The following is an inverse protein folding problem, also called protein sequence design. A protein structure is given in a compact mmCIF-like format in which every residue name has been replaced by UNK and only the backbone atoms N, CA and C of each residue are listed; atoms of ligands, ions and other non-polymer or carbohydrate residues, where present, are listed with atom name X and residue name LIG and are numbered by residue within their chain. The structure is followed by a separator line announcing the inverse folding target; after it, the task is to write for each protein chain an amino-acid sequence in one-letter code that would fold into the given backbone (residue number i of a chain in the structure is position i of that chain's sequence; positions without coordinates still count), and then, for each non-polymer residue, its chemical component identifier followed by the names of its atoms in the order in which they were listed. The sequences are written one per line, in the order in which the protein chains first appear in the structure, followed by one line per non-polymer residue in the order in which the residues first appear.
data_IF_016638598946
#
_entry.id   IF_016638598946
#
_cell.length_a   1.000
_cell.length_b   1.000
_cell.length_c   1.000
_cell.angle_alpha   90.00
_cell.angle_beta   90.00
_cell.angle_gamma   90.00
#
_symmetry.space_group_name_H-M   'P 1'
#
loop_
_entity.id
_entity.type
_entity.pdbx_description
1 polymer ?
#
# COMPACT_ATOMS: atom_id res chain seq x y z
N UNK A 1 -20.06 -17.38 -2.75
CA UNK A 1 -18.70 -17.50 -3.48
C UNK A 1 -18.27 -16.52 -2.30
N UNK A 2 -17.24 -16.63 -2.35
CA UNK A 2 -16.37 -15.58 -1.45
C UNK A 2 -15.70 -14.41 -2.38
N UNK A 3 -15.44 -13.05 -1.36
CA UNK A 3 -15.01 -11.78 -2.73
C UNK A 3 -14.02 -11.15 -1.34
N UNK A 4 -13.18 -10.79 -2.19
CA UNK A 4 -12.08 -9.86 -1.67
C UNK A 4 -11.60 -8.74 -2.89
N UNK A 5 -11.84 -7.49 -2.13
CA UNK A 5 -11.69 -6.22 -2.61
C UNK A 5 -9.96 -5.64 -2.28
N UNK A 6 -9.62 -5.74 -3.51
CA UNK A 6 -8.24 -5.18 -3.58
C UNK A 6 -8.02 -3.58 -3.82
N UNK A 7 -6.99 -3.07 -3.05
CA UNK A 7 -6.95 -1.72 -3.46
C UNK A 7 -5.01 -1.36 -3.28
N UNK A 8 -4.47 -1.52 -3.94
CA UNK A 8 -3.00 -0.84 -4.34
C UNK A 8 -2.69 0.58 -4.50
N UNK A 9 -1.93 1.11 -3.43
CA UNK A 9 -1.23 2.56 -4.34
C UNK A 9 -1.19 2.54 -5.76
N UNK A 10 -1.56 3.90 -5.99
CA UNK A 10 -1.56 4.18 -7.39
C UNK A 10 -0.49 4.72 -8.06
N UNK A 11 1.07 4.73 -7.42
CA UNK A 11 1.89 5.63 -8.01
C UNK A 11 2.93 4.52 -8.00
N UNK A 12 3.95 4.01 -9.35
CA UNK A 12 4.58 3.26 -8.89
C UNK A 12 4.24 1.55 -9.13
N UNK A 13 4.35 0.79 -9.81
CA UNK A 13 3.71 -0.50 -10.39
C UNK A 13 3.98 -1.32 -9.08
N UNK A 14 4.66 -1.54 -8.51
CA UNK A 14 5.36 -2.24 -7.22
C UNK A 14 4.16 -3.03 -6.13
N UNK A 15 3.24 -1.68 -5.98
CA UNK A 15 2.06 -2.25 -4.97
C UNK A 15 1.08 -3.11 -6.04
N UNK A 16 0.63 -2.24 -6.62
CA UNK A 16 -0.15 -3.07 -8.14
C UNK A 16 0.56 -4.40 -8.37
N UNK A 17 1.89 -4.67 -8.83
CA UNK A 17 2.29 -5.93 -8.98
C UNK A 17 2.04 -6.85 -8.07
N UNK A 18 2.26 -6.54 -6.60
CA UNK A 18 2.29 -7.58 -5.42
C UNK A 18 0.75 -7.91 -5.53
N UNK A 19 -0.16 -7.01 -5.54
CA UNK A 19 -1.88 -7.41 -4.90
C UNK A 19 -1.87 -8.38 -6.22
N UNK A 20 -1.85 -8.20 -7.86
CA UNK A 20 -1.49 -9.12 -8.28
C UNK A 20 -0.82 -10.79 -8.55
N UNK A 21 -0.05 -10.34 -7.69
CA UNK A 21 0.52 -12.12 -7.30
C UNK A 21 -0.54 -12.65 -6.36
N UNK A 22 -1.19 -11.75 -5.48
CA UNK A 22 -1.84 -12.14 -4.47
C UNK A 22 -3.23 -12.24 -4.81
N UNK A 23 -3.61 -12.01 -6.28
CA UNK A 23 -5.03 -12.27 -6.41
C UNK A 23 -5.10 -13.65 -7.09
N UNK A 24 -3.76 -13.40 -8.31
CA UNK A 24 -3.69 -15.15 -8.77
C UNK A 24 -4.49 -16.35 -8.03
N UNK A 25 -3.61 -16.20 -6.46
CA UNK A 25 -3.81 -17.52 -5.86
C UNK A 25 -5.10 -17.70 -5.21
N UNK A 26 -5.81 -15.92 -5.23
CA UNK A 26 -7.13 -16.08 -4.80
C UNK A 26 -7.91 -16.87 -5.49
N UNK A 27 -7.79 -16.40 -6.90
CA UNK A 27 -8.57 -16.74 -7.99
C UNK A 27 -8.73 -18.36 -8.32
N UNK A 28 -7.14 -18.90 -7.52
CA UNK A 28 -7.54 -20.46 -8.03
C UNK A 28 -8.06 -21.01 -6.66
N UNK A 29 -8.36 -20.07 -5.50
CA UNK A 29 -9.11 -20.95 -4.63
C UNK A 29 -10.87 -20.32 -4.84
N UNK A 30 -11.20 -19.83 -6.61
CA UNK A 30 -12.66 -19.11 -6.52
C UNK A 30 -13.04 -17.84 -5.68
N UNK A 31 -12.28 -17.26 -5.57
CA UNK A 31 -12.59 -16.17 -4.99
C UNK A 31 -13.09 -14.93 -5.77
N UNK A 32 -13.97 -13.87 -5.91
CA UNK A 32 -14.04 -13.32 -7.07
C UNK A 32 -13.05 -12.01 -6.43
N UNK A 33 -12.45 -10.95 -7.14
CA UNK A 33 -12.18 -10.12 -6.99
C UNK A 33 -12.25 -9.44 -7.47
N UNK A 34 -12.70 -7.90 -7.08
CA UNK A 34 -12.24 -6.34 -7.65
C UNK A 34 -11.31 -5.69 -6.88
N UNK A 35 -11.04 -5.30 -8.11
CA UNK A 35 -9.46 -3.70 -7.62
C UNK A 35 -10.65 -2.56 -7.62
N UNK A 36 -9.75 -1.72 -7.14
CA UNK A 36 -9.63 0.18 -7.18
C UNK A 36 -8.59 0.48 -6.85
N UNK A 37 -8.12 1.50 -7.99
CA UNK A 37 -6.51 2.11 -8.14
C UNK A 37 -6.93 3.41 -8.25
N UNK A 38 -5.88 3.93 -8.61
CA UNK A 38 -5.56 5.45 -9.91
C UNK A 38 -4.47 5.52 -10.17
N UNK A 39 -4.35 6.78 -10.90
CA UNK A 39 -2.90 6.64 -11.86
C UNK A 39 -2.23 5.70 -12.48
N UNK A 40 -1.48 4.80 -12.98
CA UNK A 40 -0.78 3.52 -13.29
C UNK A 40 -0.77 2.26 -13.24
N UNK A 41 -1.29 2.11 -11.96
CA UNK A 41 -1.74 0.86 -11.64
C UNK A 41 -3.31 0.80 -12.23
N UNK A 42 -4.11 1.33 -12.50
CA UNK A 42 -5.26 1.12 -13.30
C UNK A 42 -5.06 0.61 -14.24
N UNK A 43 -4.55 1.10 -15.05
CA UNK A 43 -4.32 0.04 -16.98
C UNK A 43 -3.46 -0.67 -16.68
N UNK A 44 -2.49 -1.01 -15.66
CA UNK A 44 -1.22 -1.82 -15.04
C UNK A 44 -2.38 -2.83 -14.46
N UNK A 45 -3.31 -3.04 -13.97
CA UNK A 45 -4.24 -4.24 -13.60
C UNK A 45 -5.17 -4.59 -14.53
N UNK A 46 -6.03 -3.46 -15.06
CA UNK A 46 -6.90 -4.24 -16.48
C UNK A 46 -6.22 -4.64 -17.50
N UNK A 47 -4.99 -4.74 -18.02
CA UNK A 47 -3.67 -5.35 -18.98
C UNK A 47 -3.64 -6.64 -18.73
N UNK A 48 -3.78 -6.93 -17.26
CA UNK A 48 -3.65 -8.36 -16.57
C UNK A 48 -5.13 -8.60 -16.80
N UNK A 49 -6.16 -8.45 -16.86
CA UNK A 49 -7.37 -9.19 -16.96
C UNK A 49 -8.24 -8.99 -15.76
N UNK A 50 -7.98 -7.97 -14.98
CA UNK A 50 -8.91 -7.53 -13.76
C UNK A 50 -9.91 -6.26 -14.06
N UNK A 51 -11.34 -6.93 -13.48
CA UNK A 51 -12.14 -5.30 -12.87
C UNK A 51 -11.07 -4.42 -12.02
N UNK A 52 -10.85 -3.04 -12.43
CA UNK A 52 -10.30 -2.27 -11.64
C UNK A 52 -11.36 -1.06 -11.45
N UNK A 53 -11.91 -0.49 -10.55
CA UNK A 53 -12.69 1.18 -10.48
C UNK A 53 -11.43 1.62 -10.24
N UNK A 54 -11.82 3.21 -10.68
CA UNK A 54 -10.92 4.12 -10.53
C UNK A 54 -11.28 4.99 -9.51
N UNK A 55 -10.05 5.63 -8.45
CA UNK A 55 -10.86 6.59 -7.99
C UNK A 55 -10.05 7.41 -7.49
N UNK A 56 -10.60 8.74 -7.46
CA UNK A 56 -9.50 10.44 -7.31
C UNK A 56 -8.38 9.78 -6.68
N UNK A 57 -7.33 10.56 -7.02
CA UNK A 57 -5.89 10.46 -6.65
C UNK A 57 -5.53 11.34 -5.28
N UNK A 58 -4.78 10.18 -4.29
CA UNK A 58 -4.80 10.88 -3.37
C UNK A 58 -2.93 11.18 -3.15
N UNK A 59 -2.40 12.20 -3.52
CA UNK A 59 -0.65 12.30 -3.91
C UNK A 59 -0.38 13.07 -2.95
N UNK A 60 1.01 12.77 -2.69
CA UNK A 60 1.80 13.64 -1.87
C UNK A 60 2.37 14.39 -3.35
N UNK A 61 2.99 16.15 -2.74
CA UNK A 61 3.62 16.65 -3.91
C UNK A 61 4.97 16.36 -3.97
N UNK A 62 5.39 15.93 -5.20
CA UNK A 62 7.03 15.37 -5.25
C UNK A 62 7.30 16.56 -6.25
N UNK A 63 8.37 17.24 -6.12
CA UNK A 63 8.94 18.25 -6.86
C UNK A 63 10.93 17.53 -7.25
N UNK A 64 11.17 17.06 -8.46
CA UNK A 64 11.95 16.82 -8.85
C UNK A 64 12.93 15.99 -7.76
N UNK A 65 12.15 14.91 -7.60
CA UNK A 65 12.68 13.58 -7.09
C UNK A 65 12.41 13.93 -5.86
N UNK A 66 12.00 15.25 -4.98
CA UNK A 66 12.20 15.22 -3.62
C UNK A 66 10.46 15.06 -3.28
N UNK A 67 10.43 15.12 -1.62
CA UNK A 67 9.30 15.79 -1.17
C UNK A 67 9.33 16.94 -0.55
N UNK A 68 8.74 18.24 -1.19
CA UNK A 68 8.40 19.32 -1.25
C UNK A 68 7.75 19.78 0.51
N UNK A 69 8.02 20.35 1.19
CA UNK A 69 7.63 20.64 2.39
C UNK A 69 6.77 21.81 2.04
N UNK A 70 7.15 22.58 1.54
CA UNK A 70 6.31 24.15 1.04
C UNK A 70 5.02 24.01 0.50
N UNK A 71 5.35 23.11 -1.11
CA UNK A 71 4.02 22.94 -1.63
C UNK A 71 3.32 21.82 -0.71
N UNK A 72 3.47 21.06 -0.31
CA UNK A 72 2.82 20.09 0.79
C UNK A 72 1.69 20.64 1.48
N UNK A 73 2.60 21.88 2.03
CA UNK A 73 1.36 22.58 3.25
C UNK A 73 0.35 23.41 2.42
N UNK A 74 0.87 24.01 1.46
CA UNK A 74 0.37 25.02 0.60
C UNK A 74 -1.15 24.29 -0.31
N UNK A 75 -0.84 22.74 -0.31
CA UNK A 75 -2.13 21.39 -1.30
C UNK A 75 -2.68 20.92 0.21
N UNK A 76 -2.43 21.31 1.28
CA UNK A 76 -3.06 20.08 2.77
C UNK A 76 -4.87 20.20 2.11
N UNK A 77 -5.24 21.47 2.20
CA UNK A 77 -7.03 21.49 1.86
C UNK A 77 -7.14 20.67 0.79
N UNK A 78 -6.26 20.73 -0.10
CA UNK A 78 -6.99 19.95 -1.65
C UNK A 78 -7.11 18.22 -1.16
N UNK A 79 -5.32 18.06 -0.39
CA UNK A 79 -5.43 16.70 0.04
C UNK A 79 -6.33 15.99 0.62
N UNK A 80 -7.09 16.64 1.57
CA UNK A 80 -7.95 16.43 2.28
C UNK A 80 -9.37 16.17 1.53
N UNK A 81 -9.44 17.17 0.46
CA UNK A 81 -10.83 17.36 -0.49
C UNK A 81 -10.85 15.89 -0.92
N UNK A 82 -9.77 15.61 -1.19
CA UNK A 82 -9.42 14.76 -2.53
C UNK A 82 -9.29 13.01 -1.75
N UNK A 83 -9.19 12.97 -0.33
CA UNK A 83 -8.96 12.01 0.60
C UNK A 83 -10.21 11.72 0.38
N UNK A 84 -11.65 12.44 0.81
CA UNK A 84 -12.44 12.50 1.71
C UNK A 84 -13.36 11.82 0.29
N UNK A 85 -13.28 12.66 -0.43
CA UNK A 85 -13.93 12.04 -1.87
C UNK A 85 -13.51 10.62 -2.35
N UNK A 86 -12.07 10.16 -1.69
CA UNK A 86 -12.14 9.09 -1.99
C UNK A 86 -12.43 8.13 -1.33
N UNK A 87 -12.26 8.38 -0.05
CA UNK A 87 -13.15 7.65 1.47
C UNK A 87 -14.46 7.53 0.20
N UNK A 88 -15.31 8.33 0.08
CA UNK A 88 -16.32 8.31 -0.04
C UNK A 88 -16.59 7.18 -1.41
N UNK A 89 -16.11 7.53 -2.30
CA UNK A 89 -16.30 6.31 -3.28
C UNK A 89 -15.70 4.72 -2.78
N UNK A 90 -14.98 4.66 -2.10
CA UNK A 90 -14.33 3.43 -1.68
C UNK A 90 -15.31 2.89 -0.97
N UNK A 91 -16.36 3.71 -0.19
CA UNK A 91 -16.89 2.86 0.95
C UNK A 91 -18.74 2.76 -0.13
N UNK A 92 -18.73 3.56 -1.08
CA UNK A 92 -19.62 2.88 -2.30
C UNK A 92 -18.92 1.64 -3.25
N UNK A 93 -17.60 1.54 -3.34
CA UNK A 93 -17.52 0.33 -3.93
C UNK A 93 -17.70 -1.03 -3.50
N UNK A 94 -16.99 -0.65 -1.85
CA UNK A 94 -16.60 -1.88 -1.21
C UNK A 94 -18.60 -1.97 -0.81
N UNK A 95 -19.33 -1.22 -0.79
CA UNK A 95 -20.61 -1.86 -0.28
C UNK A 95 -21.33 -2.24 -1.56
N UNK A 96 -21.31 -1.83 -2.68
CA UNK A 96 -21.69 -2.36 -3.58
C UNK A 96 -21.23 -3.69 -4.24
N UNK A 97 -19.76 -3.78 -4.49
CA UNK A 97 -19.57 -5.39 -3.73
C UNK A 97 -19.63 -6.39 -3.17
N UNK A 98 -19.43 -5.56 -2.00
CA UNK A 98 -19.99 -6.78 -0.56
C UNK A 98 -19.37 -7.49 -0.35
N UNK A 99 -17.31 -7.47 -0.46
CA UNK A 99 -16.65 -8.43 -0.33
C UNK A 99 -16.61 -8.96 1.63
N UNK A 100 -15.85 -9.77 1.32
CA UNK A 100 -15.57 -10.57 2.83
C UNK A 100 -14.58 -9.84 3.49
N UNK A 101 -13.50 -9.46 2.63
CA UNK A 101 -12.53 -8.77 3.23
C UNK A 101 -11.87 -7.80 2.26
N UNK A 102 -11.67 -6.78 3.13
CA UNK A 102 -10.40 -5.69 1.97
C UNK A 102 -8.93 -5.97 2.09
N UNK A 103 -8.42 -5.97 1.13
CA UNK A 103 -6.54 -5.96 1.55
C UNK A 103 -6.20 -4.69 0.53
N UNK A 104 -6.12 -3.60 1.77
CA UNK A 104 -5.13 -2.22 1.10
C UNK A 104 -3.87 -2.60 1.16
N UNK A 105 -2.97 -1.93 -0.52
CA UNK A 105 -1.88 -1.89 -0.49
C UNK A 105 -1.17 -1.09 -0.27
N UNK A 106 -0.62 0.12 0.98
CA UNK A 106 -0.26 1.30 1.28
C UNK A 106 -1.50 2.40 1.25
N UNK A 107 -2.76 1.98 1.01
CA UNK A 107 -3.92 3.47 1.13
C UNK A 107 -4.85 3.14 2.01
N UNK A 108 -4.54 4.41 3.01
CA UNK A 108 -5.39 4.47 3.94
C UNK A 108 -7.26 4.39 3.63
N UNK A 109 -7.87 5.29 2.19
CA UNK A 109 -8.99 4.83 2.03
C UNK A 109 -9.99 3.37 1.94
N UNK A 110 -9.42 2.75 1.63
CA UNK A 110 -10.42 1.49 1.94
C UNK A 110 -9.98 0.68 3.36
N UNK A 111 -8.96 1.45 4.16
CA UNK A 111 -8.69 0.79 5.43
C UNK A 111 -10.60 1.05 5.96
N UNK A 112 -10.23 2.51 6.14
CA UNK A 112 -11.09 3.43 6.68
C UNK A 112 -12.80 2.99 6.30
N UNK A 113 -12.83 2.91 4.75
CA UNK A 113 -14.03 2.54 4.51
C UNK A 113 -14.75 0.85 4.80
N UNK A 114 -13.73 0.59 5.00
CA UNK A 114 -13.58 -1.29 5.50
C UNK A 114 -14.36 -1.16 6.92
N UNK A 115 -13.60 -0.19 7.96
CA UNK A 115 -14.34 -0.09 9.33
C UNK A 115 -15.13 0.67 9.23
N UNK A 116 -15.83 1.68 8.23
CA UNK A 116 -17.07 2.32 8.31
C UNK A 116 -18.15 1.36 8.13
N UNK A 117 -17.96 0.65 6.94
CA UNK A 117 -18.85 -0.73 6.22
C UNK A 117 -18.43 -2.07 7.46
N UNK A 118 -18.16 -1.80 8.58
CA UNK A 118 -17.55 -3.20 9.33
C UNK A 118 -16.95 -4.42 8.86
N UNK A 119 -16.46 -4.42 7.84
CA UNK A 119 -15.37 -5.21 6.97
C UNK A 119 -13.85 -5.59 7.01
N UNK A 120 -14.04 -6.86 7.57
CA UNK A 120 -12.43 -7.07 7.96
C UNK A 120 -11.35 -6.62 7.23
N UNK A 121 -10.37 -6.08 7.85
CA UNK A 121 -9.88 -5.48 6.55
C UNK A 121 -8.03 -5.96 6.83
N UNK A 122 -7.43 -6.13 5.59
CA UNK A 122 -5.72 -6.43 5.56
C UNK A 122 -5.26 -5.45 4.97
N UNK A 123 -4.00 -4.73 5.85
CA UNK A 123 -3.19 -3.79 5.16
C UNK A 123 -1.13 -4.53 5.00
N UNK A 124 -1.06 -3.93 3.80
CA UNK A 124 0.47 -4.56 3.62
C UNK A 124 0.96 -2.94 3.06
N UNK A 125 2.18 -2.58 3.83
CA UNK A 125 3.05 -1.55 4.54
C UNK A 125 4.58 -1.90 4.61
N UNK A 126 5.14 -1.25 3.80
CA UNK A 126 6.47 -0.93 3.93
C UNK A 126 6.87 0.11 4.71
N UNK A 127 6.13 0.68 5.41
CA UNK A 127 6.31 2.07 6.04
C UNK A 127 5.10 2.62 7.02
N UNK A 128 5.14 2.81 8.33
CA UNK A 128 4.00 3.65 9.19
C UNK A 128 3.87 4.48 9.29
N UNK A 129 5.55 4.87 9.29
CA UNK A 129 5.63 6.83 9.27
C UNK A 129 6.40 7.18 8.11
N UNK A 130 5.97 8.36 8.11
CA UNK A 130 6.43 9.47 7.03
C UNK A 130 8.01 9.70 7.51
N UNK A 131 9.38 9.14 7.31
CA UNK A 131 10.61 9.61 7.46
C UNK A 131 10.96 10.93 6.92
N UNK A 132 11.61 11.74 7.78
CA UNK A 132 12.06 13.20 6.71
C UNK A 132 13.38 12.79 6.70
N UNK A 133 14.21 13.77 5.62
CA UNK A 133 15.23 13.15 4.89
C UNK A 133 16.55 13.20 6.47
N UNK A 134 17.55 12.76 6.12
CA UNK A 134 18.42 11.93 7.72
C UNK A 134 19.07 13.85 8.03
N UNK A 135 19.34 14.60 7.17
CA UNK A 135 19.63 15.63 7.30
C UNK A 135 18.91 16.86 8.40
N UNK A 136 17.89 16.19 8.47
CA UNK A 136 16.52 17.49 8.87
C UNK A 136 16.19 16.77 10.17
N UNK A 137 16.70 15.22 10.92
CA UNK A 137 16.13 14.37 11.45
C UNK A 137 17.29 15.10 12.53
N UNK A 138 18.31 15.73 12.31
CA UNK A 138 19.36 15.83 13.17
C UNK A 138 18.59 16.85 14.78
N UNK A 139 17.43 17.67 13.91
CA UNK A 139 16.95 18.95 14.45
C UNK A 139 15.25 17.98 15.21
N UNK A 140 15.33 18.53 17.00
CA UNK A 140 14.54 18.19 17.77
C UNK A 140 13.10 17.97 17.51
N UNK A 141 12.65 19.10 16.20
CA UNK A 141 11.29 19.66 15.95
C UNK A 141 10.86 18.40 14.97
N UNK A 142 12.55 18.17 13.96
CA UNK A 142 12.15 17.17 12.99
C UNK A 142 11.65 15.44 13.95
N UNK A 143 12.00 15.71 14.89
CA UNK A 143 11.99 13.70 15.29
C UNK A 143 10.41 13.65 16.29
N UNK A 144 10.15 14.99 16.85
CA UNK A 144 8.92 15.24 17.41
C UNK A 144 7.63 15.42 16.14
N UNK A 145 8.07 15.48 14.98
CA UNK A 145 7.01 15.57 13.80
C UNK A 145 6.78 13.89 13.67
N UNK A 146 8.30 13.27 13.33
CA UNK A 146 8.40 11.88 13.10
C UNK A 146 7.72 10.56 13.98
N UNK A 147 8.17 11.29 15.21
CA UNK A 147 6.87 10.90 16.27
C UNK A 147 5.53 10.70 16.07
N UNK A 148 5.11 12.08 16.45
CA UNK A 148 3.72 12.56 16.02
C UNK A 148 3.10 11.65 15.34
N UNK A 149 3.38 12.03 13.62
CA UNK A 149 3.33 11.17 12.56
C UNK A 149 3.11 9.76 12.94
N UNK A 150 3.84 9.13 13.31
CA UNK A 150 4.15 7.74 13.91
C UNK A 150 3.19 7.22 14.20
N UNK A 151 2.61 7.59 15.54
CA UNK A 151 1.45 7.51 16.82
C UNK A 151 0.49 7.68 15.42
N UNK A 152 0.09 8.99 14.91
CA UNK A 152 -1.15 9.21 14.03
C UNK A 152 -1.69 8.14 12.91
N UNK A 153 -0.38 7.86 12.41
CA UNK A 153 -0.26 6.72 10.92
C UNK A 153 -0.57 5.27 11.71
N UNK A 154 0.31 5.22 12.73
CA UNK A 154 0.06 3.86 13.39
C UNK A 154 -1.14 3.55 14.19
N UNK A 155 -1.89 4.50 14.86
CA UNK A 155 -3.19 4.20 15.22
C UNK A 155 -4.29 4.00 14.13
N UNK A 156 -3.77 4.76 12.94
CA UNK A 156 -5.11 4.21 11.83
C UNK A 156 -5.22 3.11 10.97
N UNK A 157 -3.46 2.55 11.16
CA UNK A 157 -3.07 1.37 10.20
C UNK A 157 -3.61 0.30 11.38
N UNK A 158 -3.43 0.84 12.53
CA UNK A 158 -4.02 -0.55 13.81
C UNK A 158 -5.36 -0.52 13.82
N UNK A 159 -6.55 0.02 12.81
CA UNK A 159 -7.63 -0.34 12.67
C UNK A 159 -7.70 -1.81 11.97
N UNK A 160 -6.88 -2.21 10.85
CA UNK A 160 -6.85 -3.20 10.50
C UNK A 160 -6.39 -4.93 11.50
N UNK A 161 -7.06 -5.51 10.65
CA UNK A 161 -6.96 -6.92 11.57
C UNK A 161 -5.72 -7.22 11.45
N UNK A 162 -4.99 -7.03 10.16
CA UNK A 162 -3.48 -7.42 10.31
C UNK A 162 -2.68 -6.37 9.34
N UNK A 163 -1.47 -6.42 9.60
CA UNK A 163 -0.61 -5.74 8.82
C UNK A 163 0.93 -6.18 8.75
N UNK A 164 0.30 -6.66 7.27
CA UNK A 164 1.76 -7.06 6.77
C UNK A 164 2.80 -6.43 6.08
N UNK A 165 4.01 -6.35 6.21
CA UNK A 165 5.27 -6.22 6.13
C UNK A 165 5.75 -6.89 5.06
N UNK A 166 6.17 -6.87 3.80
CA UNK A 166 6.69 -7.25 3.17
C UNK A 166 8.25 -7.22 3.13
N UNK A 167 8.83 -7.19 4.01
CA UNK A 167 10.29 -7.64 4.33
C UNK A 167 10.66 -8.40 5.08
N UNK A 168 11.23 -9.01 5.84
CA UNK A 168 12.55 -9.78 6.53
C UNK A 168 12.21 -9.20 8.17
N UNK A 169 12.10 -10.16 9.28
CA UNK A 169 11.73 -9.21 10.46
C UNK A 169 13.53 -8.61 11.03
N UNK A 170 13.50 -8.10 11.95
CA UNK A 170 15.04 -7.90 11.99
C UNK A 170 15.75 -9.03 12.60
N UNK A 171 17.03 -8.94 12.39
CA UNK A 171 17.34 -7.63 12.31
C UNK A 171 17.89 -7.23 10.58
N UNK A 172 17.29 -8.24 9.74
CA UNK A 172 17.40 -8.47 8.58
C UNK A 172 16.65 -7.24 7.94
N UNK A 173 15.87 -6.88 8.32
CA UNK A 173 14.41 -5.92 7.48
C UNK A 173 15.32 -4.69 7.17
N UNK A 174 15.31 -4.00 6.08
CA UNK A 174 15.33 -2.84 5.68
C UNK A 174 14.93 -1.59 5.94
N UNK A 175 13.46 -2.00 6.20
CA UNK A 175 12.45 -0.80 7.03
C UNK A 175 12.66 -0.39 8.71
N UNK A 176 13.68 -0.69 9.28
CA UNK A 176 13.62 -0.64 10.31
C UNK A 176 13.35 0.41 11.48
N UNK A 177 13.72 1.75 10.82
CA UNK A 177 13.31 2.70 10.69
C UNK A 177 11.76 3.53 10.83
N UNK A 178 11.48 2.80 9.77
CA UNK A 178 10.25 3.09 9.02
C UNK A 178 8.82 2.76 10.11
N UNK A 179 9.09 1.40 10.70
CA UNK A 179 8.39 0.82 11.82
C UNK A 179 8.02 1.57 12.80
N UNK A 180 6.73 1.38 13.53
CA UNK A 180 6.40 2.24 14.50
C UNK A 180 6.23 1.53 15.81
N UNK A 181 6.58 1.82 17.08
CA UNK A 181 7.01 1.05 18.17
C UNK A 181 5.95 1.24 18.84
N UNK A 182 4.53 0.60 18.52
CA UNK A 182 2.84 1.36 19.21
C UNK A 182 2.78 -0.42 19.35
N UNK A 183 2.07 -0.55 20.92
CA UNK A 183 1.96 -2.00 20.56
C UNK A 183 0.75 -2.27 20.16
N UNK A 184 -0.36 -1.48 19.57
CA UNK A 184 -1.19 -2.38 19.09
C UNK A 184 -0.85 -2.12 17.92
N UNK A 185 -0.13 -1.63 16.70
CA UNK A 185 0.79 -2.08 15.66
C UNK A 185 1.46 -3.37 15.57
N UNK A 186 2.23 -3.63 16.80
CA UNK A 186 3.33 -4.45 16.89
C UNK A 186 2.35 -5.66 17.45
N UNK A 187 1.42 -6.02 17.96
CA UNK A 187 0.23 -7.72 17.95
C UNK A 187 -0.27 -7.79 16.58
N UNK A 188 -0.54 -6.58 15.38
CA UNK A 188 -0.81 -7.22 14.73
C UNK A 188 0.12 -6.80 13.31
N UNK A 189 1.18 -6.74 13.20
CA UNK A 189 2.56 -7.09 12.42
C UNK A 189 2.74 -8.20 12.12
N UNK A 190 3.00 -8.63 10.73
CA UNK A 190 3.29 -10.12 10.30
C UNK A 190 4.62 -9.96 9.16
N UNK A 191 5.86 -9.88 9.55
CA UNK A 191 6.82 -10.09 8.31
C UNK A 191 6.25 -11.30 7.37
N UNK A 192 6.60 -10.99 6.43
CA UNK A 192 5.63 -12.43 5.04
C UNK A 192 6.98 -12.44 4.05
N UNK A 193 8.31 -11.77 4.37
CA UNK A 193 9.03 -11.80 3.28
C UNK A 193 8.74 -11.18 2.17
N UNK A 194 10.08 -11.19 1.15
CA UNK A 194 9.41 -10.51 -0.03
C UNK A 194 8.05 -10.97 -1.08
N UNK A 195 7.07 -10.15 -1.17
CA UNK A 195 6.22 -10.50 -2.16
C UNK A 195 6.66 -10.30 -3.58
N UNK A 196 7.79 -10.97 -4.18
CA UNK A 196 7.62 -10.59 -5.63
C UNK A 196 7.06 -12.44 -6.95
N UNK A 197 6.59 -11.31 -8.00
CA UNK A 197 6.03 -12.88 -9.32
C UNK A 197 7.21 -13.77 -9.46
N UNK A 198 6.79 -15.08 -9.20
CA UNK A 198 7.22 -15.84 -9.69
C UNK A 198 8.14 -15.85 -10.53
N UNK A 199 9.21 -15.73 -10.70
CA UNK A 199 10.10 -15.24 -12.62
C UNK A 199 9.87 -16.80 -12.86
N UNK A 200 8.89 -17.04 -14.42
CA UNK A 200 9.61 -17.63 -14.92
C UNK A 200 10.98 -17.82 -15.50
N UNK A 201 11.40 -18.69 -14.85
CA UNK A 201 13.01 -19.44 -15.82
C UNK A 201 13.27 -19.78 -16.94
N UNK A 202 12.91 -18.43 -17.52
CA UNK A 202 13.80 -18.60 -18.85
C UNK A 202 15.15 -19.01 -18.87
N UNK A 203 14.76 -20.42 -18.73
CA UNK A 203 16.52 -21.01 -18.71
C UNK A 203 17.34 -20.69 -20.30
N UNK A 204 16.43 -20.30 -21.21
CA UNK A 204 16.81 -20.16 -22.60
C UNK A 204 17.51 -18.61 -22.35
N UNK A 205 16.24 -17.56 -22.04
CA UNK A 205 16.68 -16.13 -21.96
C UNK A 205 18.04 -16.00 -21.17
N UNK A 206 18.21 -16.66 -19.86
CA UNK A 206 19.78 -16.31 -19.07
C UNK A 206 20.89 -17.54 -20.26
N UNK A 207 21.09 -18.29 -20.60
CA UNK A 207 21.94 -19.10 -21.56
C UNK A 207 21.79 -18.05 -22.44
N UNK A 208 21.08 -17.59 -23.15
CA UNK A 208 21.51 -16.53 -24.20
C UNK A 208 22.17 -15.01 -23.55
N UNK A 209 21.86 -14.82 -22.57
CA UNK A 209 22.21 -13.92 -21.70
C UNK A 209 23.79 -13.78 -21.09
N UNK A 210 24.43 -14.82 -20.56
CA UNK A 210 25.46 -15.46 -20.42
C UNK A 210 26.70 -15.73 -21.39
N UNK A 211 25.96 -16.20 -22.72
CA UNK A 211 26.06 -16.03 -24.21
C UNK A 211 26.99 -14.67 -25.01
N UNK A 212 26.09 -14.00 -24.39
CA UNK A 212 26.48 -12.32 -24.74
C UNK A 212 27.50 -11.86 -24.28
N UNK A 213 27.72 -12.00 -23.00
CA UNK A 213 28.87 -11.84 -21.97
C UNK A 213 29.82 -12.03 -21.96
N UNK A 214 30.27 -13.31 -22.97
CA UNK A 214 31.71 -13.93 -23.24
C UNK A 214 32.04 -13.53 -24.97
#
# INVERSE_FOLDING_TARGET
MARAYLAPYGVGLGHASRLLSISKHLKEDNIMIKFSSYGEAVSYIQIHGYDCVKVPPVEFAWNGGGFSIKNSIANIPLWFTNFARQVTQETKNISSFNPNIVISDSRLSPLISSKILDIPSIVILNQIKLLLSPRIREFKIARAFENLNGEFFGNIWSMAEKLLIPDLPPPYTIAEHNIWNLESVKRKMHYIGFTTPKWREDNQAIENALHSLN
#
